data_IF_562699582143
#
_entry.id   IF_562699582143
#
_cell.length_a   1.000
_cell.length_b   1.000
_cell.length_c   1.000
_cell.angle_alpha   90.00
_cell.angle_beta   90.00
_cell.angle_gamma   90.00
#
_symmetry.space_group_name_H-M   'P 1'
#
loop_
_entity.id
_entity.type
_entity.pdbx_description
1 polymer ?
#
# COMPACT_ATOMS: atom_id res chain seq x y z
N UNK A 1 -13.70 21.99 4.27
CA UNK A 1 -11.82 21.14 4.75
C UNK A 1 -11.62 20.23 5.04
N UNK A 2 -10.99 19.39 3.69
CA UNK A 2 -10.93 18.11 4.20
C UNK A 2 -11.11 17.17 2.51
N UNK A 3 -11.04 18.23 1.56
CA UNK A 3 -11.27 17.97 0.05
C UNK A 3 -10.07 17.35 -0.77
N UNK A 4 -9.96 16.21 -1.25
CA UNK A 4 -9.03 15.38 -1.80
C UNK A 4 -8.92 15.79 -3.22
N UNK A 5 -7.68 16.95 -3.20
CA UNK A 5 -7.80 17.17 -4.92
C UNK A 5 -6.67 16.24 -5.51
N UNK A 6 -6.84 15.66 -6.52
CA UNK A 6 -6.66 14.72 -7.37
C UNK A 6 -5.34 15.77 -8.83
N UNK A 7 -4.12 15.66 -8.89
CA UNK A 7 -3.85 16.07 -9.88
C UNK A 7 -2.92 15.16 -11.06
N UNK A 8 -2.94 14.80 -11.78
CA UNK A 8 -1.84 14.34 -12.96
C UNK A 8 -0.59 15.00 -13.13
N UNK A 9 0.29 14.47 -13.72
CA UNK A 9 1.38 15.04 -14.25
C UNK A 9 2.34 14.09 -15.10
N UNK A 10 2.80 14.30 -15.91
CA UNK A 10 3.05 13.19 -17.19
C UNK A 10 4.57 13.67 -17.28
N UNK A 11 5.58 12.41 -16.75
CA UNK A 11 7.32 12.93 -16.78
C UNK A 11 7.79 11.90 -17.92
N UNK A 12 8.40 11.87 -18.70
CA UNK A 12 8.86 10.87 -20.02
C UNK A 12 10.51 11.03 -19.66
N UNK A 13 10.84 9.89 -18.88
CA UNK A 13 12.61 9.68 -18.59
C UNK A 13 13.52 9.79 -19.73
N UNK A 14 14.14 11.27 -19.86
CA UNK A 14 14.92 11.31 -20.66
C UNK A 14 16.42 9.84 -20.72
N UNK A 15 16.76 9.44 -19.69
CA UNK A 15 17.45 8.09 -19.13
C UNK A 15 16.96 7.04 -18.59
N UNK A 16 17.61 5.68 -19.48
CA UNK A 16 17.60 4.63 -18.53
C UNK A 16 17.91 4.57 -17.23
N UNK A 17 17.53 3.83 -16.07
CA UNK A 17 18.47 3.33 -14.80
C UNK A 17 17.64 3.93 -14.26
N UNK A 18 17.68 4.08 -12.75
CA UNK A 18 17.07 4.25 -11.33
C UNK A 18 16.81 5.93 -11.52
N UNK A 19 15.72 6.01 -11.45
CA UNK A 19 15.47 7.74 -10.77
C UNK A 19 14.41 7.91 -9.61
N UNK A 20 15.07 8.82 -8.57
CA UNK A 20 14.17 9.01 -7.56
C UNK A 20 14.16 10.50 -7.23
N UNK A 21 13.30 10.61 -6.48
CA UNK A 21 12.74 12.25 -6.56
C UNK A 21 11.34 12.32 -5.28
N UNK A 22 11.08 13.36 -5.39
CA UNK A 22 10.20 13.57 -5.12
C UNK A 22 9.20 14.82 -6.14
N UNK A 23 7.46 14.60 -5.27
CA UNK A 23 6.51 15.59 -5.65
C UNK A 23 6.55 16.86 -4.29
N UNK A 24 6.53 18.07 -4.50
CA UNK A 24 6.28 19.40 -3.86
C UNK A 24 5.52 20.13 -4.24
N UNK A 25 4.32 20.14 -2.62
CA UNK A 25 3.21 21.26 -3.02
C UNK A 25 3.96 22.17 -2.19
N UNK A 26 3.73 23.32 -3.33
CA UNK A 26 4.42 24.67 -2.76
C UNK A 26 3.28 25.64 -1.85
N UNK A 27 3.21 25.35 -0.38
CA UNK A 27 3.40 25.58 1.15
C UNK A 27 4.40 25.59 2.04
N UNK A 28 3.79 27.14 2.19
CA UNK A 28 5.34 27.43 3.01
C UNK A 28 4.84 27.28 4.56
N UNK A 29 3.43 26.98 5.21
CA UNK A 29 3.24 26.61 6.59
C UNK A 29 3.82 25.18 6.85
N UNK A 30 3.94 24.06 5.89
CA UNK A 30 3.73 22.44 6.11
C UNK A 30 5.27 21.91 5.12
N UNK A 31 6.28 22.86 5.37
CA UNK A 31 7.43 22.24 4.79
C UNK A 31 7.63 20.75 4.44
N UNK A 32 7.75 20.09 5.74
CA UNK A 32 8.15 18.69 6.04
C UNK A 32 7.36 17.67 5.48
N UNK A 33 5.61 18.14 5.16
CA UNK A 33 4.78 17.11 5.22
C UNK A 33 4.36 17.28 3.59
N UNK A 34 4.95 18.48 3.14
CA UNK A 34 4.53 18.98 1.60
C UNK A 34 5.25 18.17 0.57
N UNK A 35 6.18 17.00 0.94
CA UNK A 35 6.81 16.21 -0.35
C UNK A 35 6.22 14.77 -0.13
N UNK A 36 6.45 14.13 -1.41
CA UNK A 36 6.05 12.96 -1.25
C UNK A 36 7.43 12.16 -2.16
N UNK A 37 7.64 11.54 -1.41
CA UNK A 37 8.91 10.98 -2.46
C UNK A 37 8.70 9.72 -3.08
N UNK A 38 9.64 9.62 -4.21
CA UNK A 38 9.54 8.19 -5.11
C UNK A 38 10.63 8.02 -5.22
N UNK A 39 10.48 6.47 -5.71
CA UNK A 39 11.92 5.64 -6.31
C UNK A 39 11.17 5.21 -8.19
N UNK A 40 11.40 5.21 -8.84
CA UNK A 40 10.80 4.04 -9.94
C UNK A 40 12.33 3.72 -11.03
N UNK A 41 12.11 2.07 -11.23
CA UNK A 41 13.22 2.34 -12.54
C UNK A 41 12.64 2.34 -14.08
N UNK A 42 13.73 2.85 -14.52
CA UNK A 42 13.30 3.06 -15.94
C UNK A 42 14.29 1.57 -16.29
N UNK A 43 14.16 0.45 -17.31
CA UNK A 43 14.68 -0.21 -18.09
C UNK A 43 14.35 0.40 -19.47
N UNK A 44 15.80 0.38 -20.37
CA UNK A 44 16.26 0.64 -21.82
C UNK A 44 15.15 -0.25 -22.37
N UNK A 45 14.85 -1.45 -21.90
CA UNK A 45 14.30 -2.68 -22.98
C UNK A 45 13.42 -3.09 -21.58
N UNK A 46 12.14 -3.64 -22.13
CA UNK A 46 11.32 -4.72 -21.22
C UNK A 46 11.91 -5.75 -21.39
N UNK A 47 12.63 -6.47 -20.64
CA UNK A 47 13.03 -8.11 -20.42
C UNK A 47 12.02 -8.99 -20.44
N UNK A 48 11.44 -9.80 -21.24
CA UNK A 48 10.96 -10.85 -21.14
C UNK A 48 11.62 -12.31 -21.07
N UNK A 49 11.17 -13.09 -20.08
CA UNK A 49 11.48 -14.39 -20.33
C UNK A 49 10.37 -15.20 -20.80
N UNK A 50 10.61 -16.40 -21.61
CA UNK A 50 9.87 -17.13 -22.63
C UNK A 50 10.36 -18.67 -21.88
N UNK A 51 9.37 -18.87 -21.27
CA UNK A 51 9.44 -20.21 -20.43
C UNK A 51 9.09 -21.01 -21.67
N UNK A 52 10.09 -22.30 -21.67
CA UNK A 52 9.88 -23.34 -22.72
C UNK A 52 9.92 -24.90 -21.79
N UNK A 53 9.24 -25.42 -22.02
CA UNK A 53 8.36 -27.22 -21.14
C UNK A 53 8.78 -27.93 -21.58
N UNK A 54 9.89 -28.18 -22.94
CA UNK A 54 9.76 -29.28 -23.63
C UNK A 54 10.84 -28.87 -24.87
N UNK A 55 12.50 -29.36 -24.72
CA UNK A 55 13.50 -29.28 -25.94
C UNK A 55 12.36 -30.31 -26.73
N UNK A 56 12.66 -31.61 -26.65
CA UNK A 56 12.18 -32.05 -27.94
C UNK A 56 10.68 -31.90 -28.67
N UNK A 57 9.87 -31.13 -28.19
CA UNK A 57 8.90 -30.47 -29.27
C UNK A 57 9.58 -29.40 -30.24
N UNK A 58 9.38 -30.33 -31.24
CA UNK A 58 9.77 -29.35 -32.60
C UNK A 58 8.38 -28.36 -32.95
N UNK A 59 7.68 -28.07 -32.55
CA UNK A 59 6.71 -27.31 -32.35
C UNK A 59 6.81 -25.91 -31.60
N UNK A 60 7.55 -24.82 -31.68
CA UNK A 60 7.66 -23.82 -31.07
C UNK A 60 6.31 -23.04 -30.55
N UNK A 61 5.88 -22.90 -29.51
CA UNK A 61 4.60 -22.20 -28.58
C UNK A 61 4.52 -21.01 -29.21
N UNK A 62 5.74 -20.25 -28.32
CA UNK A 62 5.90 -18.72 -28.55
C UNK A 62 6.93 -18.09 -29.98
N UNK A 63 6.55 -18.80 -31.17
CA UNK A 63 7.23 -17.63 -32.19
C UNK A 63 6.74 -17.04 -33.00
N UNK A 64 5.32 -16.87 -32.99
CA UNK A 64 4.53 -15.64 -33.60
C UNK A 64 4.52 -14.87 -32.53
N UNK A 65 4.40 -14.83 -31.04
CA UNK A 65 4.18 -13.92 -29.82
C UNK A 65 6.11 -13.57 -30.05
N UNK A 66 7.09 -14.23 -29.71
CA UNK A 66 8.42 -13.44 -29.75
C UNK A 66 8.58 -12.68 -30.90
N UNK A 67 8.16 -13.06 -32.55
CA UNK A 67 8.60 -12.70 -33.42
C UNK A 67 8.20 -10.75 -33.36
N UNK A 68 6.23 -10.85 -32.59
CA UNK A 68 5.75 -9.55 -32.66
C UNK A 68 6.43 -8.79 -31.72
N UNK A 69 7.30 -9.57 -30.53
CA UNK A 69 7.54 -7.92 -29.67
C UNK A 69 9.19 -7.69 -29.83
N UNK A 70 9.90 -9.23 -30.30
CA UNK A 70 11.40 -9.09 -30.58
C UNK A 70 11.51 -9.37 -31.92
N UNK A 71 11.35 -8.75 -33.42
CA UNK A 71 11.22 -9.94 -34.50
C UNK A 71 12.99 -9.65 -34.66
N UNK A 72 13.92 -8.25 -34.66
CA UNK A 72 15.38 -8.39 -34.62
C UNK A 72 15.80 -9.08 -33.02
N UNK A 73 16.62 -10.18 -33.28
CA UNK A 73 17.22 -10.98 -32.29
C UNK A 73 17.71 -9.69 -31.41
N UNK A 74 17.11 -9.52 -30.42
CA UNK A 74 18.51 -8.96 -29.10
C UNK A 74 18.54 -7.26 -29.81
N UNK A 75 17.91 -6.94 -31.00
CA UNK A 75 18.19 -5.43 -30.98
C UNK A 75 16.97 -4.55 -30.56
N UNK A 76 16.19 -5.25 -29.97
CA UNK A 76 15.04 -4.83 -28.94
C UNK A 76 13.94 -3.07 -30.08
N UNK A 77 14.08 -3.83 -30.88
CA UNK A 77 13.56 -2.71 -31.59
C UNK A 77 12.33 -2.03 -31.60
N UNK A 78 11.18 -2.55 -30.32
CA UNK A 78 10.21 -2.50 -29.84
C UNK A 78 10.42 -2.37 -28.33
N UNK A 79 11.27 -1.79 -28.03
CA UNK A 79 12.02 -2.13 -26.91
C UNK A 79 11.43 -2.97 -25.56
N UNK A 80 11.56 -4.23 -26.60
CA UNK A 80 11.13 -5.34 -25.70
C UNK A 80 12.23 -6.36 -26.00
N UNK A 81 13.25 -6.86 -25.13
CA UNK A 81 14.07 -8.00 -25.01
C UNK A 81 13.64 -9.05 -24.46
N UNK A 82 13.65 -10.56 -25.48
CA UNK A 82 13.06 -11.64 -25.42
C UNK A 82 14.06 -12.89 -24.91
N UNK A 83 13.97 -13.03 -23.91
CA UNK A 83 14.94 -14.25 -23.40
C UNK A 83 14.38 -15.14 -23.62
N UNK A 84 14.92 -16.95 -23.52
CA UNK A 84 14.26 -18.00 -23.92
C UNK A 84 15.12 -19.05 -23.00
N UNK A 85 14.30 -19.71 -21.83
CA UNK A 85 14.71 -20.79 -21.07
C UNK A 85 13.70 -21.88 -20.71
N UNK A 86 14.53 -23.10 -20.55
CA UNK A 86 13.37 -23.89 -19.71
C UNK A 86 13.00 -23.94 -18.75
N UNK A 87 11.45 -24.43 -18.38
CA UNK A 87 11.12 -24.05 -16.98
C UNK A 87 11.48 -25.24 -15.90
N UNK A 88 12.16 -26.25 -15.94
CA UNK A 88 13.31 -26.57 -15.31
C UNK A 88 14.34 -26.02 -14.93
N UNK A 89 15.01 -25.13 -15.37
CA UNK A 89 16.62 -24.36 -15.42
C UNK A 89 16.06 -22.93 -14.45
N UNK A 90 14.79 -22.93 -14.06
CA UNK A 90 13.87 -21.66 -14.00
C UNK A 90 14.70 -21.66 -12.63
N UNK A 91 14.94 -20.18 -11.99
CA UNK A 91 15.71 -19.86 -10.55
C UNK A 91 14.98 -18.51 -9.98
N UNK A 92 15.35 -17.48 -8.80
CA UNK A 92 15.07 -16.78 -8.16
C UNK A 92 15.71 -16.03 -8.86
N UNK A 93 17.01 -15.82 -9.24
CA UNK A 93 17.55 -15.44 -9.28
C UNK A 93 18.18 -14.85 -10.74
N UNK A 94 17.44 -15.52 -11.50
CA UNK A 94 16.92 -15.20 -13.36
C UNK A 94 15.80 -14.51 -13.14
N UNK A 95 14.69 -14.45 -12.46
CA UNK A 95 13.78 -14.16 -12.69
C UNK A 95 13.90 -12.55 -11.91
N UNK A 96 14.83 -12.22 -11.12
CA UNK A 96 15.13 -10.88 -10.49
C UNK A 96 15.30 -9.93 -11.66
N UNK A 97 15.81 -9.99 -12.67
CA UNK A 97 15.82 -9.50 -13.71
C UNK A 97 14.78 -8.97 -15.04
N UNK A 98 13.89 -9.84 -14.45
CA UNK A 98 12.38 -9.99 -15.57
C UNK A 98 11.64 -9.59 -15.17
N UNK A 99 10.90 -8.17 -15.83
CA UNK A 99 9.91 -7.41 -15.91
C UNK A 99 8.61 -8.72 -16.36
N UNK A 100 8.63 -9.20 -17.16
CA UNK A 100 7.80 -10.49 -17.38
C UNK A 100 7.78 -11.88 -18.22
N UNK A 101 7.56 -12.79 -17.30
CA UNK A 101 7.67 -14.02 -17.35
C UNK A 101 6.21 -14.39 -18.78
N UNK A 102 6.74 -15.20 -19.70
CA UNK A 102 5.48 -15.54 -20.51
C UNK A 102 5.41 -17.32 -20.59
N UNK A 103 4.03 -17.64 -20.47
CA UNK A 103 3.80 -19.06 -20.60
C UNK A 103 3.12 -19.15 -21.44
N UNK A 104 3.76 -20.23 -22.77
CA UNK A 104 3.34 -20.11 -23.79
C UNK A 104 2.25 -21.75 -24.19
N UNK A 105 1.56 -22.30 -24.02
CA UNK A 105 0.96 -23.74 -24.02
C UNK A 105 1.61 -24.52 -23.17
N UNK A 106 1.90 -24.39 -21.49
CA UNK A 106 2.44 -24.47 -20.91
C UNK A 106 1.91 -26.00 -20.76
N UNK A 107 3.07 -27.26 -20.20
CA UNK A 107 2.84 -28.65 -20.05
C UNK A 107 2.38 -28.24 -18.02
N UNK A 108 2.31 -29.46 -17.53
CA UNK A 108 2.19 -29.31 -16.35
C UNK A 108 2.97 -29.10 -15.39
N UNK A 109 3.20 -27.66 -14.80
CA UNK A 109 4.32 -27.23 -13.75
C UNK A 109 4.04 -27.60 -12.64
N UNK A 110 5.40 -28.68 -11.97
CA UNK A 110 5.81 -29.25 -10.69
C UNK A 110 5.24 -27.93 -9.76
N UNK A 111 5.40 -28.01 -8.47
CA UNK A 111 5.54 -27.54 -7.05
C UNK A 111 6.48 -26.79 -7.00
N UNK A 112 8.06 -27.21 -7.43
CA UNK A 112 8.95 -26.44 -7.16
C UNK A 112 9.08 -25.23 -8.00
N UNK A 113 8.70 -25.13 -9.51
CA UNK A 113 8.70 -24.25 -9.91
C UNK A 113 7.74 -23.94 -9.97
N UNK A 114 6.26 -23.95 -9.62
CA UNK A 114 5.42 -23.08 -8.91
C UNK A 114 5.10 -22.38 -8.18
N UNK A 115 6.46 -22.64 -6.77
CA UNK A 115 6.75 -21.48 -6.32
C UNK A 115 8.12 -21.11 -6.70
N UNK A 116 8.07 -21.00 -6.72
CA UNK A 116 9.36 -20.14 -7.54
C UNK A 116 8.49 -18.35 -8.48
N UNK A 117 7.74 -19.29 -9.47
CA UNK A 117 6.71 -18.75 -10.25
C UNK A 117 5.81 -17.51 -8.61
N UNK A 118 5.84 -18.12 -8.36
CA UNK A 118 4.23 -17.39 -6.86
C UNK A 118 5.33 -16.56 -6.15
N UNK A 119 6.79 -16.72 -6.03
CA UNK A 119 7.71 -15.80 -5.33
C UNK A 119 7.82 -14.82 -5.76
N UNK A 120 8.08 -14.97 -7.48
CA UNK A 120 8.09 -13.92 -8.51
C UNK A 120 7.20 -13.41 -8.46
N UNK A 121 6.04 -13.56 -8.59
CA UNK A 121 4.71 -12.77 -8.18
C UNK A 121 4.47 -11.64 -6.93
N UNK A 122 4.72 -12.51 -6.15
CA UNK A 122 4.52 -11.70 -4.88
C UNK A 122 5.86 -10.65 -4.40
N UNK A 123 7.00 -10.53 -5.46
CA UNK A 123 7.96 -9.20 -5.36
C UNK A 123 7.32 -8.50 -6.86
N UNK A 124 6.23 -8.49 -6.56
CA UNK A 124 5.39 -7.86 -8.19
C UNK A 124 5.60 -8.01 -9.67
N UNK A 125 6.29 -9.21 -9.97
CA UNK A 125 6.42 -9.70 -10.85
C UNK A 125 5.28 -10.16 -11.86
N UNK A 126 4.84 -10.04 -13.44
CA UNK A 126 3.84 -9.92 -13.98
C UNK A 126 4.08 -11.34 -14.94
N UNK A 127 3.32 -12.40 -14.66
CA UNK A 127 3.11 -13.50 -15.72
C UNK A 127 2.04 -13.63 -16.76
N UNK A 128 2.54 -13.69 -18.02
CA UNK A 128 1.85 -13.21 -19.22
C UNK A 128 1.03 -14.90 -19.59
N UNK A 129 0.36 -15.78 -19.71
CA UNK A 129 -0.18 -16.80 -19.80
C UNK A 129 -0.97 -17.18 -21.44
N UNK A 130 -0.73 -17.47 -22.35
CA UNK A 130 -1.62 -18.29 -23.44
C UNK A 130 -2.28 -19.80 -23.15
N UNK A 131 -3.05 -20.02 -23.16
CA UNK A 131 -3.91 -21.35 -23.84
C UNK A 131 -3.44 -21.81 -24.80
N UNK A 132 -3.22 -23.23 -24.51
CA UNK A 132 -2.83 -23.53 -25.92
C UNK A 132 -3.51 -25.33 -25.71
N UNK A 133 -3.09 -26.25 -26.75
CA UNK A 133 -4.21 -27.69 -26.83
C UNK A 133 -3.35 -28.21 -25.86
N UNK A 134 -2.47 -28.10 -25.09
CA UNK A 134 -1.74 -28.64 -24.17
C UNK A 134 -2.43 -28.86 -22.58
N UNK A 135 -2.95 -27.30 -22.64
CA UNK A 135 -3.26 -27.07 -21.30
C UNK A 135 -4.44 -27.65 -20.84
N UNK A 136 -4.19 -28.25 -19.73
CA UNK A 136 -5.49 -29.64 -18.89
C UNK A 136 -5.24 -28.76 -17.32
N UNK A 137 -6.37 -29.37 -16.83
CA UNK A 137 -6.79 -29.05 -15.11
C UNK A 137 -5.53 -29.46 -14.42
N UNK A 138 -4.43 -30.16 -14.86
CA UNK A 138 -3.43 -30.51 -14.30
C UNK A 138 -2.37 -29.21 -14.61
N UNK A 139 -2.17 -28.28 -15.21
CA UNK A 139 -1.47 -27.53 -15.94
C UNK A 139 -0.84 -26.55 -14.86
N UNK A 140 -2.09 -25.93 -13.70
CA UNK A 140 -1.84 -25.23 -12.93
C UNK A 140 -2.12 -25.88 -11.55
N UNK A 141 -2.26 -27.05 -11.06
CA UNK A 141 -2.79 -27.58 -10.07
C UNK A 141 -1.88 -27.64 -8.82
N UNK A 142 -0.29 -27.26 -9.41
CA UNK A 142 0.20 -27.31 -8.09
C UNK A 142 0.53 -25.61 -7.62
N UNK A 143 0.12 -24.84 -8.63
CA UNK A 143 0.05 -23.56 -7.66
C UNK A 143 -1.08 -23.11 -6.59
N UNK A 144 -1.18 -21.87 -5.93
CA UNK A 144 -1.62 -21.66 -5.07
C UNK A 144 -3.80 -21.43 -5.47
N UNK A 145 -4.46 -21.68 -4.32
CA UNK A 145 -5.89 -21.64 -5.27
C UNK A 145 -6.53 -20.91 -6.11
N UNK A 146 -5.84 -19.83 -6.04
CA UNK A 146 -6.45 -18.49 -6.87
C UNK A 146 -6.18 -18.54 -8.27
N UNK A 147 -4.49 -19.54 -8.48
CA UNK A 147 -4.18 -19.58 -9.61
C UNK A 147 -4.36 -20.44 -10.21
N UNK A 148 -5.12 -21.83 -9.35
CA UNK A 148 -5.60 -23.76 -9.83
C UNK A 148 -6.16 -23.68 -11.43
N UNK A 149 -7.14 -22.24 -10.98
CA UNK A 149 -8.37 -22.33 -11.63
C UNK A 149 -9.03 -21.32 -12.85
N UNK A 150 -7.81 -20.50 -13.21
CA UNK A 150 -7.88 -19.51 -14.03
C UNK A 150 -8.06 -19.84 -15.58
N UNK A 151 -7.80 -20.90 -15.90
CA UNK A 151 -8.44 -21.51 -16.86
C UNK A 151 -9.26 -22.84 -16.45
N UNK A 152 -10.34 -23.19 -17.54
CA UNK A 152 -11.02 -24.04 -17.65
C UNK A 152 -11.63 -24.78 -18.54
N UNK A 153 -12.39 -25.09 -19.20
CA UNK A 153 -12.63 -26.19 -20.60
C UNK A 153 -12.68 -25.55 -21.97
N UNK A 154 -11.91 -26.07 -23.13
CA UNK A 154 -11.47 -25.92 -24.16
C UNK A 154 -12.96 -25.88 -24.46
N UNK A 155 -13.37 -24.56 -25.77
CA UNK A 155 -14.68 -24.66 -26.47
C UNK A 155 -14.02 -24.43 -27.83
N UNK A 156 -15.10 -24.53 -28.80
CA UNK A 156 -15.04 -24.36 -30.13
C UNK A 156 -15.73 -23.11 -30.34
N UNK A 157 -15.04 -22.04 -31.15
CA UNK A 157 -15.78 -21.17 -31.39
C UNK A 157 -16.02 -20.51 -32.94
N UNK A 158 -16.68 -19.88 -33.73
CA UNK A 158 -17.02 -19.50 -34.62
C UNK A 158 -17.93 -18.22 -34.58
N UNK A 159 -16.77 -16.90 -34.25
CA UNK A 159 -17.21 -15.80 -34.03
C UNK A 159 -15.72 -14.88 -34.48
N UNK A 160 -15.95 -13.53 -34.67
CA UNK A 160 -14.66 -12.70 -35.03
C UNK A 160 -14.92 -11.54 -33.85
N UNK A 161 -14.01 -11.22 -33.96
CA UNK A 161 -13.71 -9.58 -33.47
C UNK A 161 -12.96 -10.28 -32.06
N UNK A 162 -12.56 -9.02 -31.42
CA UNK A 162 -12.18 -8.75 -29.81
C UNK A 162 -12.44 -7.36 -29.70
N UNK A 163 -13.56 -6.90 -28.34
CA UNK A 163 -13.61 -5.59 -27.71
C UNK A 163 -12.37 -5.44 -26.72
N UNK A 164 -11.48 -4.64 -26.60
CA UNK A 164 -10.86 -3.95 -25.91
C UNK A 164 -11.45 -3.34 -25.09
N UNK A 165 -10.75 -3.07 -23.38
CA UNK A 165 -11.67 -2.69 -22.27
C UNK A 165 -10.56 -2.17 -21.64
N UNK A 166 -10.46 -1.26 -20.66
CA UNK A 166 -9.51 -0.62 -19.62
C UNK A 166 -8.62 -0.23 -20.07
N UNK A 167 -7.44 -0.27 -19.65
CA UNK A 167 -6.06 0.08 -20.45
C UNK A 167 -5.93 -0.04 -21.72
N UNK A 168 -6.46 -1.20 -22.38
CA UNK A 168 -6.35 -1.15 -23.55
C UNK A 168 -7.49 -1.00 -24.75
N UNK A 169 -8.19 -0.07 -23.97
CA UNK A 169 -9.52 0.06 -24.84
C UNK A 169 -9.39 1.23 -25.80
N UNK A 170 -8.08 2.00 -25.88
CA UNK A 170 -8.04 2.84 -26.74
C UNK A 170 -7.42 1.85 -28.34
N UNK A 171 -7.00 0.81 -28.08
CA UNK A 171 -6.89 0.45 -29.32
C UNK A 171 -8.04 -0.66 -30.42
N UNK A 172 -9.26 -0.06 -29.20
CA UNK A 172 -10.36 -0.38 -30.60
C UNK A 172 -10.48 0.53 -31.54
N UNK A 173 -9.97 1.95 -31.49
CA UNK A 173 -10.11 2.94 -32.58
C UNK A 173 -8.82 2.76 -33.29
N UNK A 174 -7.66 2.08 -32.88
CA UNK A 174 -6.33 1.91 -34.41
C UNK A 174 -6.42 0.16 -34.64
N UNK A 175 -7.09 -0.74 -34.07
CA UNK A 175 -7.06 -1.94 -34.97
C UNK A 175 -8.50 -2.14 -35.10
N UNK A 176 -8.20 -2.58 -36.66
CA UNK A 176 -9.53 -3.43 -37.17
C UNK A 176 -9.67 -4.85 -36.62
N UNK A 177 -10.25 -5.39 -35.80
CA UNK A 177 -10.55 -6.51 -34.89
C UNK A 177 -11.43 -7.28 -36.09
N UNK A 178 -12.62 -7.32 -37.09
CA UNK A 178 -13.54 -7.47 -37.58
C UNK A 178 -12.76 -8.72 -38.79
N UNK A 179 -11.41 -8.43 -38.98
CA UNK A 179 -10.80 -10.09 -39.72
C UNK A 179 -10.23 -10.63 -38.72
N UNK A 180 -10.47 -10.69 -37.02
CA UNK A 180 -10.08 -11.83 -36.27
C UNK A 180 -10.99 -12.71 -36.12
N UNK A 181 -10.38 -14.18 -36.52
CA UNK A 181 -11.62 -15.03 -36.37
C UNK A 181 -11.09 -16.35 -35.27
N UNK A 182 -11.97 -16.81 -34.45
CA UNK A 182 -11.64 -17.83 -33.35
C UNK A 182 -12.57 -18.98 -33.70
N UNK A 183 -11.68 -19.84 -34.04
CA UNK A 183 -11.66 -21.62 -33.64
C UNK A 183 -12.36 -22.29 -32.52
N UNK A 184 -11.26 -21.85 -31.55
CA UNK A 184 -11.14 -22.04 -30.43
C UNK A 184 -10.39 -21.12 -29.14
N UNK A 185 -11.46 -21.33 -28.28
CA UNK A 185 -10.66 -20.81 -26.96
C UNK A 185 -10.99 -21.42 -25.67
N UNK A 186 -10.25 -21.26 -24.70
CA UNK A 186 -10.26 -21.38 -23.50
C UNK A 186 -10.89 -20.72 -22.30
N UNK A 187 -11.89 -21.22 -21.76
CA UNK A 187 -12.64 -20.60 -20.46
C UNK A 187 -11.85 -20.37 -19.20
N UNK A 188 -12.00 -18.92 -19.25
CA UNK A 188 -11.06 -18.46 -17.66
C UNK A 188 -12.36 -18.04 -16.89
N UNK A 189 -11.89 -18.04 -15.59
CA UNK A 189 -12.20 -17.59 -14.68
C UNK A 189 -11.97 -16.56 -13.71
N UNK A 190 -12.61 -15.53 -13.47
CA UNK A 190 -12.35 -14.47 -12.73
C UNK A 190 -12.32 -14.85 -11.73
N UNK A 191 -11.28 -13.99 -10.99
CA UNK A 191 -10.78 -13.60 -10.01
C UNK A 191 -11.41 -12.19 -8.93
N UNK A 192 -11.70 -12.62 -7.51
CA UNK A 192 -11.92 -11.11 -6.63
C UNK A 192 -11.47 -9.77 -7.71
N UNK A 193 -9.98 -9.96 -7.69
CA UNK A 193 -9.63 -8.84 -7.93
C UNK A 193 -9.31 -9.09 -9.48
N UNK A 194 -9.74 -8.88 -10.38
CA UNK A 194 -9.40 -9.31 -12.03
C UNK A 194 -9.90 -7.86 -12.90
N UNK A 195 -8.99 -7.33 -13.82
CA UNK A 195 -9.30 -6.53 -14.44
C UNK A 195 -9.48 -7.44 -15.88
N UNK A 196 -10.70 -6.87 -16.80
CA UNK A 196 -11.22 -7.46 -18.18
C UNK A 196 -10.15 -6.59 -19.04
N UNK A 197 -9.53 -7.08 -20.19
CA UNK A 197 -8.79 -6.04 -21.17
C UNK A 197 -9.33 -6.30 -22.20
N UNK A 198 -9.83 -8.01 -22.61
CA UNK A 198 -10.82 -7.42 -23.73
C UNK A 198 -11.55 -8.95 -23.58
N UNK A 199 -12.62 -8.60 -24.03
CA UNK A 199 -14.12 -9.70 -24.35
C UNK A 199 -14.87 -9.62 -25.60
N UNK A 200 -15.31 -10.84 -26.31
CA UNK A 200 -16.48 -10.30 -27.17
C UNK A 200 -18.11 -10.94 -26.20
N UNK A 201 -19.01 -10.26 -26.75
CA UNK A 201 -20.22 -10.75 -26.62
C UNK A 201 -20.52 -11.23 -24.92
N UNK A 202 -19.56 -10.99 -23.94
CA UNK A 202 -19.52 -11.03 -22.33
C UNK A 202 -18.29 -12.59 -22.27
N UNK A 203 -18.54 -12.91 -23.30
CA UNK A 203 -17.27 -13.82 -23.15
C UNK A 203 -15.19 -13.35 -23.07
N UNK A 204 -14.80 -13.28 -21.70
CA UNK A 204 -13.87 -12.82 -21.15
C UNK A 204 -12.68 -13.60 -22.17
N UNK A 205 -12.15 -12.68 -22.60
CA UNK A 205 -10.72 -13.27 -23.84
C UNK A 205 -9.26 -12.89 -23.43
N UNK A 206 -9.38 -11.55 -22.67
CA UNK A 206 -8.04 -11.53 -21.70
C UNK A 206 -8.34 -10.64 -20.50
N UNK A 207 -8.17 -11.13 -19.20
CA UNK A 207 -8.25 -11.08 -18.29
C UNK A 207 -6.67 -10.97 -17.65
N UNK A 208 -6.70 -9.60 -16.96
CA UNK A 208 -5.71 -9.58 -15.67
C UNK A 208 -5.88 -9.81 -14.23
N UNK A 209 -5.56 -10.92 -14.09
CA UNK A 209 -5.69 -11.30 -12.41
C UNK A 209 -4.71 -10.59 -11.36
N UNK A 210 -4.53 -9.72 -10.95
CA UNK A 210 -4.15 -9.41 -9.64
C UNK A 210 -4.09 -10.25 -8.70
N UNK A 211 -3.02 -10.28 -7.56
CA UNK A 211 -2.15 -11.16 -6.57
C UNK A 211 -1.27 -10.31 -5.97
N UNK A 212 -2.18 -9.94 -4.59
CA UNK A 212 -1.38 -9.49 -3.57
C UNK A 212 -0.58 -8.06 -4.64
N UNK A 213 0.39 -7.92 -5.03
CA UNK A 213 1.71 -7.20 -5.50
C UNK A 213 1.90 -7.86 -7.09
N UNK A 214 1.77 -8.91 -7.63
CA UNK A 214 2.18 -9.43 -8.86
C UNK A 214 0.85 -9.47 -9.74
N UNK A 215 1.06 -9.75 -11.21
CA UNK A 215 -0.38 -9.92 -11.62
C UNK A 215 0.41 -11.28 -12.91
N UNK A 216 -1.25 -11.83 -13.12
CA UNK A 216 -1.25 -12.67 -13.84
C UNK A 216 -2.27 -12.02 -14.94
N UNK A 217 -1.67 -12.08 -16.46
CA UNK A 217 -2.15 -11.79 -17.76
C UNK A 217 -2.70 -13.17 -18.51
N UNK A 218 -4.00 -13.03 -18.56
CA UNK A 218 -4.27 -14.98 -19.22
C UNK A 218 -5.13 -14.14 -20.29
N UNK A 219 -4.33 -15.19 -21.58
CA UNK A 219 -5.43 -15.07 -22.99
C UNK A 219 -5.84 -16.50 -22.73
N UNK A 220 -7.28 -16.36 -23.68
CA UNK A 220 -8.22 -16.91 -23.55
C UNK A 220 -7.38 -18.58 -25.05
N UNK A 221 -6.80 -17.84 -25.91
CA UNK A 221 -6.10 -18.00 -26.87
C UNK A 221 -4.92 -18.46 -26.73
N UNK A 222 -4.31 -19.34 -27.81
CA UNK A 222 -3.00 -19.91 -28.38
C UNK A 222 -1.90 -19.00 -29.03
N UNK A 223 -1.06 -18.43 -28.36
CA UNK A 223 -0.21 -17.54 -29.53
C UNK A 223 -0.01 -18.39 -30.89
N UNK A 224 -0.61 -19.22 -31.50
CA UNK A 224 -0.50 -19.86 -32.32
C UNK A 224 -1.37 -19.57 -33.22
N UNK A 225 -1.61 -20.49 -34.65
CA UNK A 225 -2.52 -20.36 -35.52
C UNK A 225 -3.99 -21.36 -35.26
N UNK A 226 -3.96 -22.43 -33.95
CA UNK A 226 -4.48 -23.39 -33.95
C UNK A 226 -5.98 -22.90 -32.94
N UNK A 227 -6.04 -21.97 -32.66
CA UNK A 227 -7.14 -21.17 -32.06
C UNK A 227 -8.02 -19.86 -32.54
N UNK A 228 -6.96 -19.58 -33.17
CA UNK A 228 -7.80 -18.08 -34.02
C UNK A 228 -6.35 -17.88 -35.40
N UNK A 229 -7.01 -16.94 -36.24
CA UNK A 229 -5.93 -16.73 -37.02
C UNK A 229 -5.08 -15.69 -36.68
N UNK A 230 -5.49 -14.73 -35.56
CA UNK A 230 -4.69 -13.48 -34.90
C UNK A 230 -2.99 -13.47 -35.25
N UNK A 231 -2.24 -14.57 -35.03
CA UNK A 231 -0.88 -14.41 -35.07
C UNK A 231 -0.07 -14.51 -37.04
N UNK A 232 -1.34 -14.31 -37.77
CA UNK A 232 -1.13 -13.85 -39.54
C UNK A 232 -1.65 -12.03 -39.86
N UNK A 233 -2.68 -11.68 -38.74
CA UNK A 233 -2.77 -10.34 -38.99
C UNK A 233 -2.25 -9.40 -38.51
N UNK A 234 -1.90 -8.05 -38.83
CA UNK A 234 -1.40 -6.92 -38.32
C UNK A 234 -1.70 -6.15 -36.64
N UNK A 235 -2.84 -6.35 -36.59
CA UNK A 235 -3.23 -6.14 -35.44
C UNK A 235 -2.30 -7.22 -34.39
N UNK A 236 -2.38 -8.02 -34.31
CA UNK A 236 -1.12 -9.21 -33.51
C UNK A 236 -0.11 -8.21 -32.70
N UNK A 237 0.87 -8.05 -33.56
CA UNK A 237 2.33 -7.34 -33.51
C UNK A 237 1.85 -5.95 -32.22
N UNK A 238 0.99 -5.55 -33.20
CA UNK A 238 0.08 -4.06 -32.37
C UNK A 238 -0.29 -4.12 -30.91
N UNK A 239 -1.02 -5.56 -30.49
CA UNK A 239 -1.29 -5.70 -29.61
C UNK A 239 -0.72 -6.23 -28.77
N UNK A 240 0.12 -7.13 -28.94
CA UNK A 240 1.38 -7.66 -27.75
C UNK A 240 2.15 -6.74 -27.57
N UNK A 241 2.64 -5.49 -28.57
CA UNK A 241 3.24 -4.91 -27.50
C UNK A 241 2.93 -3.61 -26.75
N UNK A 242 1.35 -3.29 -26.91
CA UNK A 242 1.34 -2.60 -25.85
C UNK A 242 0.68 -3.37 -24.25
N UNK A 243 -0.01 -5.01 -24.98
CA UNK A 243 0.19 -5.67 -23.52
C UNK A 243 1.66 -6.09 -22.59
N UNK A 244 2.80 -6.24 -23.49
CA UNK A 244 3.56 -6.45 -22.79
C UNK A 244 4.18 -4.81 -21.96
N UNK A 245 4.05 -3.99 -22.81
CA UNK A 245 4.30 -2.54 -22.18
C UNK A 245 3.61 -2.43 -21.03
N UNK A 246 1.84 -2.48 -21.01
CA UNK A 246 0.96 -3.10 -19.95
C UNK A 246 1.55 -4.19 -19.41
N UNK A 247 1.91 -4.92 -19.00
CA UNK A 247 2.11 -6.32 -18.39
C UNK A 247 3.56 -5.12 -17.54
N UNK A 248 4.13 -4.77 -18.25
CA UNK A 248 5.99 -4.51 -17.19
C UNK A 248 5.28 -3.22 -16.74
N UNK A 249 4.07 -2.63 -16.67
CA UNK A 249 4.22 -1.47 -15.56
C UNK A 249 3.51 -2.17 -14.25
N UNK A 250 3.46 -3.60 -14.09
CA UNK A 250 3.24 -4.28 -12.82
C UNK A 250 4.34 -4.22 -11.91
N UNK A 251 4.42 -3.06 -10.94
CA UNK A 251 5.18 -3.66 -9.71
C UNK A 251 6.67 -3.50 -9.50
N UNK A 252 7.48 -2.83 -10.00
CA UNK A 252 8.57 -2.83 -9.83
C UNK A 252 8.65 -2.33 -8.24
N UNK A 253 9.42 -3.09 -6.89
CA UNK A 253 9.37 -3.29 -6.34
C UNK A 253 10.49 -1.78 -5.56
N UNK A 254 9.14 -1.00 -5.72
CA UNK A 254 9.58 0.14 -4.01
C UNK A 254 9.71 -0.48 -2.64
N UNK A 255 10.75 -0.84 -2.42
CA UNK A 255 10.78 -0.52 -0.85
C UNK A 255 10.68 0.75 -0.29
N UNK A 256 9.12 0.79 0.09
CA UNK A 256 8.60 1.60 0.70
C UNK A 256 7.87 1.87 2.53
N UNK A 257 8.53 2.77 2.97
CA UNK A 257 8.58 2.49 4.92
C UNK A 257 8.00 3.88 5.15
N UNK A 258 7.06 3.73 5.89
CA UNK A 258 6.60 4.72 6.92
C UNK A 258 7.48 5.44 7.74
N UNK A 259 7.28 6.80 7.86
CA UNK A 259 7.99 7.71 9.11
C UNK A 259 8.21 6.99 10.74
N UNK A 260 9.09 6.69 10.87
CA UNK A 260 8.84 5.94 12.17
C UNK A 260 8.78 4.51 12.46
N UNK A 261 8.66 3.73 11.24
CA UNK A 261 8.70 2.50 10.95
C UNK A 261 10.25 1.61 10.37
N UNK A 262 11.08 0.25 10.69
CA UNK A 262 11.56 0.08 11.13
C UNK A 262 12.24 -0.47 9.43
N UNK A 263 13.09 -0.27 8.89
CA UNK A 263 13.48 -0.84 7.74
C UNK A 263 14.71 -1.97 7.65
N UNK A 264 13.73 -2.92 7.16
CA UNK A 264 14.35 -4.57 7.50
C UNK A 264 15.38 -4.43 5.61
N UNK A 265 16.76 -4.92 5.91
CA UNK A 265 17.81 -4.91 5.00
C UNK A 265 18.43 -6.26 5.30
N UNK A 266 18.14 -6.74 3.75
CA UNK A 266 18.96 -8.65 4.18
C UNK A 266 20.25 -8.34 3.59
N UNK A 267 21.58 -8.56 4.88
CA UNK A 267 22.30 -8.47 4.24
C UNK A 267 23.53 -9.17 5.61
N UNK A 268 24.39 -9.77 5.00
CA UNK A 268 25.25 -10.10 6.33
C UNK A 268 26.73 -9.37 6.67
N UNK A 269 26.84 -8.33 5.91
CA UNK A 269 27.94 -7.71 5.88
C UNK A 269 27.71 -5.93 6.35
N UNK A 270 28.79 -5.20 6.93
CA UNK A 270 28.64 -4.60 6.85
C UNK A 270 27.71 -3.15 5.64
N UNK A 271 26.57 -2.56 6.31
CA UNK A 271 26.29 -1.29 5.23
C UNK A 271 26.52 -0.20 5.40
N UNK A 272 27.01 0.71 4.37
CA UNK A 272 26.65 1.73 4.31
C UNK A 272 24.95 2.48 3.98
N UNK A 273 24.55 3.40 4.80
CA UNK A 273 23.52 3.72 4.47
C UNK A 273 23.67 5.59 3.77
N UNK A 274 22.62 5.79 2.95
CA UNK A 274 22.48 7.37 2.99
C UNK A 274 21.17 7.61 3.45
N UNK A 275 20.69 8.47 4.10
CA UNK A 275 19.58 9.17 4.08
C UNK A 275 19.75 10.42 3.79
N UNK A 276 19.33 11.66 3.34
CA UNK A 276 19.06 13.24 2.76
C UNK A 276 20.81 13.96 2.96
N UNK A 277 21.39 12.85 2.52
CA UNK A 277 22.89 12.99 2.63
C UNK A 277 23.60 12.90 3.52
N UNK A 278 22.55 12.47 5.28
CA UNK A 278 23.53 11.61 5.93
C UNK A 278 23.91 10.59 5.84
N UNK A 279 25.09 9.60 6.03
CA UNK A 279 26.08 8.82 6.31
C UNK A 279 25.53 7.93 7.60
N UNK A 280 25.53 6.62 7.73
CA UNK A 280 24.70 5.96 8.18
C UNK A 280 25.29 4.10 8.26
N UNK A 281 26.36 4.21 9.74
CA UNK A 281 26.86 2.59 9.24
C UNK A 281 26.41 1.28 10.18
N UNK A 282 25.56 0.29 9.15
CA UNK A 282 25.04 -0.54 10.04
C UNK A 282 25.87 -1.59 10.19
N UNK A 283 25.90 -2.34 10.95
CA UNK A 283 26.68 -3.88 11.45
C UNK A 283 25.20 -4.64 11.46
N UNK A 284 25.15 -6.04 10.83
CA UNK A 284 24.46 -6.82 10.86
C UNK A 284 24.07 -7.69 12.16
N UNK A 285 23.01 -7.97 12.57
CA UNK A 285 22.94 -8.86 13.75
C UNK A 285 21.83 -10.01 13.22
N UNK A 286 22.74 -11.06 13.40
CA UNK A 286 21.73 -12.29 13.34
C UNK A 286 21.48 -12.54 11.61
N UNK A 287 22.32 -11.80 10.95
CA UNK A 287 21.82 -11.68 9.31
C UNK A 287 21.07 -10.58 9.07
N UNK A 288 20.56 -10.14 9.60
CA UNK A 288 19.62 -8.68 9.44
C UNK A 288 20.02 -7.08 10.05
N UNK A 289 20.11 -6.52 9.25
CA UNK A 289 20.42 -5.24 9.33
C UNK A 289 18.97 -4.75 9.78
N UNK A 290 18.95 -3.60 10.71
CA UNK A 290 17.69 -3.05 10.98
C UNK A 290 18.08 -1.75 10.93
N UNK A 291 17.52 -0.53 10.01
CA UNK A 291 17.63 0.56 10.07
C UNK A 291 16.72 1.27 10.88
N UNK A 292 16.78 2.07 11.84
CA UNK A 292 15.39 2.59 12.87
C UNK A 292 15.32 4.38 12.53
N UNK A 293 16.75 4.82 11.97
CA UNK A 293 16.45 6.23 12.12
C UNK A 293 15.58 7.11 10.30
N UNK A 294 14.37 6.02 10.57
CA UNK A 294 13.20 6.70 9.66
C UNK A 294 12.74 7.54 10.19
N UNK A 295 12.98 8.46 11.11
CA UNK A 295 11.76 9.65 11.23
C UNK A 295 11.66 10.99 10.54
N UNK A 296 12.54 10.89 9.17
CA UNK A 296 12.42 11.86 8.34
C UNK A 296 12.73 11.53 7.01
N UNK A 297 11.21 11.92 6.28
CA UNK A 297 11.37 11.72 4.87
C UNK A 297 12.58 12.21 4.37
N UNK A 298 12.37 11.13 3.26
CA UNK A 298 13.63 11.31 2.09
C UNK A 298 13.33 9.87 1.46
N UNK A 299 14.89 9.62 0.51
CA UNK A 299 14.99 8.28 0.05
C UNK A 299 16.43 8.01 0.63
N UNK A 300 16.28 6.31 1.16
CA UNK A 300 17.49 5.71 1.76
C UNK A 300 18.27 5.15 1.15
N UNK A 301 20.02 5.40 0.50
CA UNK A 301 20.37 4.88 -0.66
C UNK A 301 20.87 3.85 0.30
N UNK A 302 21.74 2.54 -0.60
CA UNK A 302 22.13 1.55 0.45
C UNK A 302 23.50 1.58 -0.70
N UNK A 303 24.80 2.21 -0.03
CA UNK A 303 26.40 1.96 -1.06
C UNK A 303 26.48 0.94 -1.45
N UNK A 304 26.21 0.35 -1.68
CA UNK A 304 26.58 -1.34 -2.18
C UNK A 304 25.83 -1.20 -3.80
N UNK A 305 25.11 -0.17 -4.22
CA UNK A 305 24.97 -0.34 -5.44
C UNK A 305 23.97 -1.14 -6.10
N UNK A 306 24.06 -2.59 -5.49
CA UNK A 306 22.86 -3.30 -5.83
C UNK A 306 21.43 -3.77 -5.48
N UNK A 307 21.23 -3.09 -4.12
CA UNK A 307 19.92 -2.94 -3.24
C UNK A 307 19.24 -2.02 -3.35
N UNK A 308 17.75 -1.82 -3.76
CA UNK A 308 16.54 -0.94 -4.06
C UNK A 308 16.80 -0.05 -2.82
N UNK A 309 16.79 1.49 -2.70
CA UNK A 309 16.67 2.74 -2.37
C UNK A 309 15.42 2.41 -1.46
N UNK A 310 14.92 3.01 -0.27
CA UNK A 310 13.83 2.43 0.48
C UNK A 310 13.44 4.13 0.31
N UNK A 311 12.03 4.02 0.15
CA UNK A 311 11.14 5.55 -0.15
C UNK A 311 10.59 5.07 1.32
N UNK A 312 11.31 6.42 2.29
CA UNK A 312 10.13 7.21 3.36
C UNK A 312 9.49 8.22 2.86
N UNK A 313 8.11 7.77 3.64
CA UNK A 313 7.47 9.15 3.54
C UNK A 313 6.27 9.05 4.94
N UNK A 314 6.33 10.34 5.24
CA UNK A 314 5.02 10.43 6.15
C UNK A 314 3.79 9.49 6.13
N UNK A 315 3.18 9.30 7.26
CA UNK A 315 1.98 8.82 6.80
C UNK A 315 1.03 9.90 6.82
N UNK A 316 0.27 9.51 5.75
CA UNK A 316 -0.69 10.30 4.97
C UNK A 316 -2.21 10.53 5.73
N UNK A 317 -2.30 9.48 6.93
CA UNK A 317 -3.31 9.95 7.50
C UNK A 317 -2.83 10.77 9.08
N UNK A 318 -1.99 11.59 8.98
CA UNK A 318 -1.36 12.11 9.79
C UNK A 318 -2.39 13.98 9.40
N UNK A 319 -1.79 13.81 7.63
CA UNK A 319 -2.45 14.83 6.89
C UNK A 319 -4.07 14.94 7.54
N UNK A 320 -4.83 14.25 7.82
CA UNK A 320 -6.02 14.35 8.19
C UNK A 320 -6.84 15.30 8.75
N UNK A 321 -6.41 16.73 8.97
CA UNK A 321 -6.32 17.91 9.71
C UNK A 321 -8.14 17.69 10.39
N UNK A 322 -8.53 16.77 10.05
CA UNK A 322 -10.07 16.61 10.94
C UNK A 322 -10.31 16.88 12.54
N UNK A 323 -10.61 17.81 13.09
CA UNK A 323 -10.62 18.34 14.36
C UNK A 323 -10.38 16.91 15.07
N UNK A 324 -9.99 16.06 15.87
CA UNK A 324 -10.21 15.09 16.65
C UNK A 324 -11.37 15.56 17.81
N UNK A 325 -12.55 14.55 17.85
CA UNK A 325 -13.30 14.65 19.30
C UNK A 325 -12.28 15.17 20.36
N UNK A 326 -12.36 16.11 20.97
CA UNK A 326 -12.40 15.90 22.41
C UNK A 326 -11.97 14.84 23.16
N UNK A 327 -12.71 14.18 23.62
CA UNK A 327 -12.85 12.61 23.87
C UNK A 327 -11.90 11.99 23.84
N UNK A 328 -11.98 11.83 22.37
CA UNK A 328 -10.48 10.86 21.77
C UNK A 328 -9.33 11.45 22.16
N UNK A 329 -9.13 12.88 21.95
CA UNK A 329 -7.82 13.15 22.81
C UNK A 329 -7.34 13.18 24.19
N UNK A 330 -8.57 13.04 24.91
CA UNK A 330 -8.31 13.39 26.47
C UNK A 330 -7.96 11.38 26.86
N UNK A 331 -8.24 10.96 25.83
CA UNK A 331 -7.89 9.28 26.04
C UNK A 331 -6.60 9.00 26.15
N UNK A 332 -6.18 9.75 24.57
CA UNK A 332 -4.77 9.59 24.19
C UNK A 332 -3.61 10.38 25.63
N UNK A 333 -4.68 11.50 26.13
CA UNK A 333 -3.74 11.75 26.91
C UNK A 333 -3.71 11.24 28.70
N UNK A 334 -4.02 9.92 28.26
CA UNK A 334 -4.17 9.17 30.04
C UNK A 334 -3.18 8.90 30.43
N UNK A 335 -1.69 9.33 30.05
CA UNK A 335 -0.51 9.16 30.91
C UNK A 335 0.05 10.40 31.64
N UNK A 336 -0.59 11.75 30.90
CA UNK A 336 -0.04 12.93 31.32
C UNK A 336 -1.28 13.65 31.60
N UNK A 337 -1.04 15.13 33.08
CA UNK A 337 -2.33 15.45 33.13
C UNK A 337 -2.17 17.17 32.25
N UNK A 338 -2.86 16.30 30.94
CA UNK A 338 -2.99 17.78 30.25
C UNK A 338 -4.87 18.14 30.12
N UNK A 339 -5.22 19.52 30.31
CA UNK A 339 -6.11 20.17 30.07
C UNK A 339 -6.20 20.66 28.40
N UNK A 340 -7.62 20.27 27.60
CA UNK A 340 -8.13 20.76 26.62
C UNK A 340 -8.32 22.24 26.63
N UNK A 341 -7.42 22.87 26.37
CA UNK A 341 -8.24 24.44 25.88
C UNK A 341 -9.23 24.47 24.99
N UNK A 342 -10.61 25.13 24.78
CA UNK A 342 -11.23 25.76 23.81
C UNK A 342 -10.63 27.04 23.05
N UNK A 343 -9.99 27.18 22.00
CA UNK A 343 -9.90 28.49 21.21
C UNK A 343 -9.49 29.53 21.48
N UNK A 344 -9.05 30.56 21.12
CA UNK A 344 -8.17 31.78 20.90
C UNK A 344 -9.13 32.65 21.81
N UNK A 345 -10.37 32.88 22.05
CA UNK A 345 -10.54 34.37 22.78
C UNK A 345 -11.24 34.39 24.07
N UNK A 346 -10.53 33.41 24.82
CA UNK A 346 -10.77 33.63 26.49
C UNK A 346 -9.27 32.72 26.89
N UNK A 347 -8.37 32.49 26.71
CA UNK A 347 -7.21 31.86 27.06
C UNK A 347 -7.07 32.77 28.54
N UNK A 348 -7.08 33.93 28.69
CA UNK A 348 -6.28 34.47 29.68
C UNK A 348 -7.46 34.07 30.95
N UNK A 349 -8.70 34.23 30.57
CA UNK A 349 -9.68 33.95 31.53
C UNK A 349 -9.53 32.45 31.83
N UNK A 350 -9.44 31.67 31.46
CA UNK A 350 -9.39 29.96 31.88
C UNK A 350 -8.03 29.84 32.65
N UNK A 351 -6.56 30.29 31.98
CA UNK A 351 -5.43 30.30 33.03
C UNK A 351 -5.54 31.19 34.37
N UNK A 352 -6.03 32.03 33.64
CA UNK A 352 -6.63 32.60 35.49
C UNK A 352 -7.56 32.09 36.43
N UNK A 353 -8.60 31.52 36.01
CA UNK A 353 -9.63 30.57 37.11
C UNK A 353 -8.76 29.32 37.22
N UNK A 354 -7.87 28.84 36.86
CA UNK A 354 -7.19 27.61 36.96
C UNK A 354 -5.46 27.97 38.18
N UNK A 355 -5.47 29.23 37.80
CA UNK A 355 -4.15 29.65 38.79
C UNK A 355 -4.75 30.32 39.86
N UNK A 356 -6.22 30.73 40.05
CA UNK A 356 -6.58 31.01 41.40
C UNK A 356 -7.48 29.56 41.43
N UNK A 357 -6.80 29.12 42.85
CA UNK A 357 -7.27 27.96 43.83
C UNK A 357 -8.84 28.28 44.50
N UNK A 358 -9.41 27.41 44.42
CA UNK A 358 -10.96 28.04 44.65
C UNK A 358 -10.84 28.52 45.88
N UNK A 359 -11.01 29.63 45.93
CA UNK A 359 -11.55 30.50 47.32
C UNK A 359 -12.75 30.01 48.01
N UNK A 360 -11.59 28.90 49.12
CA UNK A 360 -12.11 28.90 50.12
C UNK A 360 -12.64 29.31 51.36
N UNK A 361 -12.37 30.80 51.15
CA UNK A 361 -12.70 32.04 52.22
C UNK A 361 -13.91 31.90 52.56
N UNK A 362 -15.40 31.62 51.82
CA UNK A 362 -16.14 31.71 51.70
C UNK A 362 -17.12 30.67 52.56
N UNK A 363 -15.89 29.28 52.64
CA UNK A 363 -16.58 28.21 53.04
C UNK A 363 -15.91 28.28 54.84
N UNK A 364 -14.98 28.95 54.82
CA UNK A 364 -14.09 29.14 55.94
C UNK A 364 -15.02 30.57 57.17
N UNK A 365 -15.83 31.15 56.24
CA UNK A 365 -16.72 32.13 56.92
C UNK A 365 -17.88 32.03 57.42
N UNK A 366 -18.59 30.77 56.54
CA UNK A 366 -19.49 30.57 57.11
C UNK A 366 -19.30 28.99 58.00
N UNK A 367 -18.19 28.51 58.47
CA UNK A 367 -18.28 27.13 59.09
C UNK A 367 -17.47 28.40 60.40
N UNK A 368 -16.88 29.75 60.79
CA UNK A 368 -16.26 30.60 61.48
C UNK A 368 -17.61 31.38 61.88
N UNK A 369 -19.35 31.43 61.06
CA UNK A 369 -20.40 32.07 61.58
C UNK A 369 -21.01 31.13 62.06
N UNK A 370 -21.28 29.71 61.71
CA UNK A 370 -21.81 28.28 62.73
C UNK A 370 -21.18 28.53 63.94
N UNK A 371 -19.57 28.30 64.01
CA UNK A 371 -19.05 28.45 65.71
C UNK A 371 -19.62 29.71 66.30
N UNK A 372 -19.38 30.36 65.69
CA UNK A 372 -19.95 31.59 66.58
C UNK A 372 -21.33 31.86 66.52
N UNK A 373 -22.57 31.14 66.08
CA UNK A 373 -23.74 31.00 66.73
C UNK A 373 -23.78 29.64 67.62
N UNK A 374 -22.77 28.59 67.57
CA UNK A 374 -22.81 27.80 68.83
C UNK A 374 -21.47 28.32 70.26
N UNK A 375 -20.79 29.10 69.82
CA UNK A 375 -20.51 29.56 71.28
C UNK A 375 -21.88 30.78 71.78
N UNK A 376 -22.32 31.51 70.57
CA UNK A 376 -23.67 32.23 71.55
C UNK A 376 -24.73 31.74 72.57
N UNK A 377 -25.08 30.19 71.88
CA UNK A 377 -26.29 29.41 72.35
C UNK A 377 -25.07 28.40 74.03
N UNK A 378 -23.90 28.15 73.79
CA UNK A 378 -23.23 27.85 74.77
C UNK A 378 -22.89 28.87 76.04
N UNK A 379 -22.63 29.76 75.87
CA UNK A 379 -22.43 30.97 76.56
C UNK A 379 -23.56 32.13 77.44
N UNK A 380 -24.80 31.65 76.34
CA UNK A 380 -26.41 31.64 77.14
C UNK A 380 -26.62 30.59 78.33
N UNK A 381 -25.75 29.56 78.01
CA UNK A 381 -26.19 28.35 79.05
C UNK A 381 -25.38 28.97 80.79
N UNK A 382 -23.88 29.72 80.25
CA UNK A 382 -23.50 29.73 81.61
C UNK A 382 -24.31 31.11 82.24
N UNK A 383 -24.56 31.87 81.82
CA UNK A 383 -25.18 33.17 82.03
C UNK A 383 -26.55 32.97 83.00
N UNK A 384 -27.28 32.22 82.33
CA UNK A 384 -28.47 31.35 82.49
C UNK A 384 -28.32 30.53 83.82
N UNK A 385 -27.25 30.09 84.19
CA UNK A 385 -27.21 28.74 85.38
C UNK A 385 -26.35 29.71 86.63
N UNK A 386 -25.40 30.70 86.34
CA UNK A 386 -25.05 31.91 87.32
C UNK A 386 -26.35 32.66 87.87
N UNK A 387 -27.60 33.49 87.27
CA UNK A 387 -28.05 33.84 88.20
C UNK A 387 -29.29 33.68 88.99
N UNK A 388 -29.38 31.82 89.31
CA UNK A 388 -30.35 31.33 89.80
C UNK A 388 -29.39 30.66 91.29
N UNK A 389 -28.90 31.37 91.20
CA UNK A 389 -27.23 30.95 92.66
C UNK A 389 -27.36 32.25 93.63
N UNK A 390 -27.91 33.52 93.30
CA UNK A 390 -27.39 34.57 94.54
C UNK A 390 -29.15 34.90 94.97
N UNK A 391 -29.58 33.94 95.43
CA UNK A 391 -30.92 34.51 96.34
C UNK A 391 -31.03 33.56 97.63
N UNK A 392 -29.86 34.39 98.52
CA UNK A 392 -29.69 34.48 99.89
C UNK A 392 -30.36 35.16 100.96
N UNK A 393 -31.12 35.20 101.32
CA UNK A 393 -31.81 35.64 102.53
C UNK A 393 -31.30 37.14 103.50
N UNK A 394 -32.38 38.57 103.82
CA UNK A 394 -32.23 38.89 104.94
C UNK A 394 -33.76 39.14 104.96
N UNK A 395 -34.77 39.24 105.68
CA UNK A 395 -34.73 39.06 107.34
C UNK A 395 -35.58 40.22 107.57
N UNK A 396 -36.20 40.51 108.67
CA UNK A 396 -36.66 40.76 109.79
C UNK A 396 -36.77 42.55 109.30
N UNK A 397 -38.32 43.64 110.00
CA UNK A 397 -38.82 43.12 111.29
C UNK A 397 -39.99 43.62 111.43
N UNK A 398 -40.91 43.84 111.72
CA UNK A 398 -41.86 43.77 112.98
C UNK A 398 -42.24 45.28 113.32
N UNK A 399 -43.78 45.25 113.73
CA UNK A 399 -44.31 46.02 114.66
C UNK A 399 -44.80 47.61 114.80
N UNK A 400 -46.30 47.59 114.66
CA UNK A 400 -47.13 48.37 115.24
C UNK A 400 -46.78 49.55 115.44
N UNK A 401 -47.93 50.96 115.11
CA UNK A 401 -48.63 51.58 115.89
C UNK A 401 -50.21 51.52 115.43
#
# INVERSE_FOLDING_TARGET
AGDTVKGYFEYVPVKAGRLWGYVEINDTNLRGDNRCYFSTEIAENINCLFLESDITNKVKPWFFVKMAVDPVKGGSANGIKSERMFIQELSSTILRDQHVVVLTNPDPIDRKQALILEDYMKRGGTIISFAGSRLTDKTFAQFSPEIQNIYSKKESAKFKGLDFKSDLAELNELLDMDMLQWKRYQLMKRTKNSTILAEKNGLLLVIDHHFEKGRWISLACSGRRDYTNWPELKSFPVMLIHLFNYASQGGVNHRSANCGQQVLLASDKKLMLRLNKENYALQAYKGELRFKETWKPGILEVDNGKQDPVVINPDTKESHLKRSDPAKAKALLSNGSGNILRTKARLDSQISHFRKGSDLSGIFLLLAFILFIAELLLGNRYAIAGLANDNEKVDLEITSL
#
